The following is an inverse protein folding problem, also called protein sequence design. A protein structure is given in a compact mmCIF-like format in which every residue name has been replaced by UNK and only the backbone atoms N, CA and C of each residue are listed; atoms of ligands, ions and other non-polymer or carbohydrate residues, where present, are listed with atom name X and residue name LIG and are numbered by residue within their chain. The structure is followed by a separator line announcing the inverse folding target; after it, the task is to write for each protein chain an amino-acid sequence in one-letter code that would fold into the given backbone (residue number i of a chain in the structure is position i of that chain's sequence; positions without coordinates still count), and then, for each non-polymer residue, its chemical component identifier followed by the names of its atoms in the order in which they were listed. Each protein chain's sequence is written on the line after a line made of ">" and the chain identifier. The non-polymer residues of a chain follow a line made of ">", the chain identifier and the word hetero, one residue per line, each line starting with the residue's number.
data_IF_325249739081
#
_entry.id   IF_325249739081
#
_cell.length_a   1.000
_cell.length_b   1.000
_cell.length_c   1.000
_cell.angle_alpha   90.00
_cell.angle_beta   90.00
_cell.angle_gamma   90.00
#
_symmetry.space_group_name_H-M   'P 1'
#
loop_
_entity.id
_entity.type
_entity.pdbx_description
1 polymer ?
#
# COMPACT_ATOMS: atom_id res chain seq x y z
N UNK A 1 24.49 29.81 54.14
CA UNK A 1 23.33 29.03 54.10
C UNK A 1 22.60 28.99 52.34
N UNK A 2 22.72 27.74 51.51
CA UNK A 2 22.60 27.93 50.29
C UNK A 2 21.36 27.02 50.46
N UNK A 3 20.58 28.12 49.70
CA UNK A 3 18.61 27.69 49.05
C UNK A 3 18.91 26.71 48.18
N UNK A 4 18.93 25.54 48.21
CA UNK A 4 18.70 24.64 47.36
C UNK A 4 17.33 25.08 46.68
N UNK A 5 16.92 25.77 45.74
CA UNK A 5 15.91 26.21 45.20
C UNK A 5 15.46 24.82 43.64
N UNK A 6 15.02 23.66 44.26
CA UNK A 6 14.60 23.05 43.63
C UNK A 6 13.45 23.30 42.96
N UNK A 7 13.90 24.62 42.07
CA UNK A 7 13.00 24.51 40.64
C UNK A 7 12.23 23.44 40.01
N UNK A 8 11.42 22.79 40.67
CA UNK A 8 10.90 21.32 39.81
C UNK A 8 10.94 21.78 38.16
N UNK A 9 11.34 20.91 37.47
CA UNK A 9 11.41 21.24 36.20
C UNK A 9 9.55 20.31 36.24
N UNK A 10 8.59 21.48 36.04
CA UNK A 10 7.07 20.80 36.22
C UNK A 10 7.21 19.93 34.63
N UNK A 11 7.12 19.10 34.33
CA UNK A 11 6.81 18.77 33.66
C UNK A 11 5.05 18.51 32.98
N UNK A 12 4.49 19.31 33.09
CA UNK A 12 3.16 19.85 33.40
C UNK A 12 2.05 18.83 32.18
N UNK A 13 3.30 18.44 31.51
CA UNK A 13 2.34 17.39 30.44
C UNK A 13 1.40 16.64 31.35
N UNK A 14 0.48 17.10 31.99
CA UNK A 14 -0.41 15.94 32.60
C UNK A 14 -0.77 14.66 31.99
N UNK A 15 -0.23 13.57 32.82
CA UNK A 15 -0.53 11.66 32.58
C UNK A 15 -1.76 11.61 31.83
N UNK A 16 -3.12 12.16 31.93
CA UNK A 16 -4.12 12.42 31.40
C UNK A 16 -3.75 13.02 29.65
N UNK A 17 -3.16 14.13 29.36
CA UNK A 17 -2.57 14.64 28.06
C UNK A 17 -1.71 13.33 27.59
N UNK A 18 -0.73 12.92 28.41
CA UNK A 18 -0.11 11.61 27.43
C UNK A 18 -0.92 10.91 27.26
N UNK A 19 -2.02 10.05 28.17
CA UNK A 19 -2.75 9.04 27.83
C UNK A 19 -3.55 9.41 26.58
N UNK A 20 -4.03 10.85 26.17
CA UNK A 20 -4.97 11.38 25.47
C UNK A 20 -4.27 11.25 23.99
N UNK A 21 -2.83 11.64 23.82
CA UNK A 21 -2.02 11.96 22.48
C UNK A 21 -1.65 10.27 22.35
N UNK A 22 -1.49 9.11 23.38
CA UNK A 22 -1.47 8.09 23.03
C UNK A 22 -2.47 7.13 22.37
N UNK A 23 -3.16 7.45 22.68
CA UNK A 23 -4.62 7.17 21.98
C UNK A 23 -5.11 7.60 20.73
N UNK A 24 -5.01 8.87 20.83
CA UNK A 24 -4.78 9.24 18.98
C UNK A 24 -3.89 8.88 18.26
N UNK A 25 -2.70 8.59 18.74
CA UNK A 25 -1.41 8.38 17.83
C UNK A 25 -2.06 6.61 17.55
N UNK A 26 -2.70 5.74 18.45
CA UNK A 26 -2.92 4.52 18.21
C UNK A 26 -4.08 4.47 17.07
N UNK A 27 -5.23 5.47 17.21
CA UNK A 27 -6.70 5.68 16.22
C UNK A 27 -5.69 5.72 14.92
N UNK A 28 -4.73 7.08 14.87
CA UNK A 28 -4.29 7.47 13.74
C UNK A 28 -3.57 6.44 12.95
N UNK A 29 -2.52 5.65 13.80
CA UNK A 29 -1.92 4.51 12.94
C UNK A 29 -2.65 3.13 12.92
N UNK A 30 -4.02 2.75 13.47
CA UNK A 30 -5.14 2.09 12.95
C UNK A 30 -5.82 2.50 11.84
N UNK A 31 -5.91 3.39 11.37
CA UNK A 31 -6.46 4.26 9.96
C UNK A 31 -6.05 4.35 9.13
N UNK A 32 -4.43 4.61 9.81
CA UNK A 32 -3.37 4.15 8.37
C UNK A 32 -3.32 3.07 7.56
N UNK A 33 -2.74 2.33 8.77
CA UNK A 33 -3.10 0.63 8.54
C UNK A 33 -4.03 -0.25 7.10
N UNK A 34 -5.60 0.69 8.00
CA UNK A 34 -6.84 0.61 7.16
C UNK A 34 -6.83 0.84 5.75
N UNK A 35 -6.27 2.17 5.73
CA UNK A 35 -5.82 2.37 4.05
C UNK A 35 -4.95 1.82 3.88
N UNK A 36 -3.80 1.16 3.81
CA UNK A 36 -3.02 0.74 3.70
C UNK A 36 -3.34 -0.89 3.16
N UNK A 37 -4.34 -1.46 3.62
CA UNK A 37 -4.73 -2.83 3.48
C UNK A 37 -5.73 -3.10 2.66
N UNK A 38 -6.15 -1.83 2.17
CA UNK A 38 -7.20 -1.07 0.84
C UNK A 38 -6.22 -1.11 -0.35
N UNK A 39 -4.87 -0.93 -0.68
CA UNK A 39 -3.98 -0.86 -1.45
C UNK A 39 -3.80 -1.90 -1.63
N UNK A 40 -3.63 -2.20 -3.05
CA UNK A 40 -3.78 -4.02 -4.04
C UNK A 40 -2.29 -3.59 -4.19
N UNK A 41 -1.17 -4.36 -3.52
CA UNK A 41 0.34 -4.68 -3.77
C UNK A 41 0.73 -6.25 -4.10
N UNK A 42 1.50 -6.73 -4.70
CA UNK A 42 1.89 -8.19 -4.52
C UNK A 42 1.79 -8.58 -3.33
N UNK A 43 2.04 -8.32 -2.35
CA UNK A 43 2.55 -8.75 -1.10
C UNK A 43 0.93 -9.12 -0.34
N UNK A 44 0.21 -8.25 -1.10
CA UNK A 44 -1.30 -8.66 -0.50
C UNK A 44 -2.20 -9.43 -1.26
N UNK A 45 -2.28 -9.93 -2.08
CA UNK A 45 -2.67 -10.56 -3.08
C UNK A 45 -1.89 -12.12 -2.22
N UNK A 46 -0.79 -12.15 -2.34
CA UNK A 46 0.05 -13.14 -1.68
C UNK A 46 -0.65 -14.19 -0.57
N UNK A 47 -0.86 -12.90 0.57
CA UNK A 47 -1.15 -13.20 2.21
C UNK A 47 -2.77 -14.01 1.51
N UNK A 48 -3.49 -13.60 0.39
CA UNK A 48 -4.96 -14.01 0.22
C UNK A 48 -5.11 -14.45 -1.33
N UNK A 49 -5.34 -15.65 -1.27
CA UNK A 49 -5.36 -16.61 -2.53
C UNK A 49 -6.83 -16.62 -2.73
N UNK A 50 -8.00 -16.11 -2.19
CA UNK A 50 -9.12 -15.71 -2.53
C UNK A 50 -8.90 -14.94 -3.32
N UNK A 51 -8.20 -13.36 -2.82
CA UNK A 51 -8.39 -12.29 -3.64
C UNK A 51 -7.53 -12.15 -5.14
N UNK A 52 -5.83 -13.40 -4.81
CA UNK A 52 -5.27 -13.79 -6.10
C UNK A 52 -6.32 -14.53 -7.00
N UNK A 53 -6.95 -15.00 -6.80
CA UNK A 53 -7.91 -15.69 -7.62
C UNK A 53 -8.64 -14.91 -8.20
N UNK A 54 -9.49 -13.65 -7.57
CA UNK A 54 -10.56 -12.98 -8.30
C UNK A 54 -9.74 -12.05 -9.36
N UNK A 55 -8.87 -11.32 -8.34
CA UNK A 55 -8.53 -10.00 -9.06
C UNK A 55 -7.08 -10.51 -10.32
N UNK A 56 -6.32 -11.69 -10.74
CA UNK A 56 -5.70 -11.93 -11.24
C UNK A 56 -6.20 -13.06 -11.93
N UNK A 57 -7.05 -13.60 -11.86
CA UNK A 57 -7.82 -15.45 -12.26
C UNK A 57 -6.85 -16.67 -12.51
N UNK A 58 -5.69 -16.31 -11.87
CA UNK A 58 -5.17 -17.56 -11.42
C UNK A 58 -5.10 -17.99 -10.09
N UNK A 59 -5.30 -19.32 -10.29
CA UNK A 59 -5.73 -20.32 -9.20
C UNK A 59 -4.92 -20.16 -7.98
N UNK A 60 -3.47 -20.38 -7.79
CA UNK A 60 -2.44 -20.15 -6.74
C UNK A 60 -1.36 -19.57 -6.94
N UNK A 61 -0.67 -18.94 -5.69
CA UNK A 61 0.79 -18.16 -6.14
C UNK A 61 1.67 -18.29 -7.04
N UNK A 62 1.96 -19.92 -7.24
CA UNK A 62 2.98 -20.62 -7.90
C UNK A 62 2.74 -20.53 -8.90
N UNK A 63 1.62 -20.23 -10.01
CA UNK A 63 1.18 -20.07 -11.06
C UNK A 63 1.08 -18.42 -11.43
N UNK A 64 0.61 -17.91 -10.53
CA UNK A 64 1.49 -15.99 -10.50
C UNK A 64 2.68 -15.96 -10.95
N UNK A 65 3.28 -16.75 -9.96
CA UNK A 65 4.93 -16.52 -9.51
C UNK A 65 5.74 -16.78 -11.14
N UNK A 66 5.22 -17.84 -11.74
CA UNK A 66 5.41 -18.66 -12.56
C UNK A 66 5.42 -17.81 -13.98
N UNK A 67 3.93 -16.70 -14.19
CA UNK A 67 3.56 -15.90 -15.29
C UNK A 67 4.37 -14.17 -14.90
N UNK A 68 4.48 -13.76 -13.68
CA UNK A 68 5.61 -12.61 -13.25
C UNK A 68 7.21 -13.14 -14.05
N UNK A 69 7.33 -14.45 -13.40
CA UNK A 69 8.72 -14.54 -14.66
C UNK A 69 9.01 -14.67 -15.51
N UNK A 70 7.53 -15.15 -16.62
CA UNK A 70 7.53 -15.40 -17.95
C UNK A 70 7.65 -13.60 -18.48
N UNK A 71 6.54 -12.77 -17.82
CA UNK A 71 6.61 -11.83 -18.34
C UNK A 71 7.77 -10.38 -17.95
N UNK A 72 8.39 -10.43 -16.90
CA UNK A 72 8.95 -9.55 -16.24
C UNK A 72 10.39 -9.06 -17.28
N UNK A 73 10.89 -10.06 -18.63
CA UNK A 73 11.73 -9.78 -19.40
C UNK A 73 11.56 -9.17 -20.21
N UNK A 74 10.26 -8.76 -20.69
CA UNK A 74 9.45 -8.11 -21.59
C UNK A 74 9.11 -6.76 -21.22
N UNK A 75 9.07 -6.21 -19.90
CA UNK A 75 8.33 -4.87 -19.31
C UNK A 75 9.60 -4.25 -19.56
N UNK A 76 9.42 -3.08 -19.52
CA UNK A 76 10.76 -1.80 -19.77
C UNK A 76 10.45 -1.53 -18.77
N UNK A 77 11.57 -1.76 -17.80
CA UNK A 77 11.67 -1.07 -16.05
C UNK A 77 12.07 0.20 -16.07
N UNK A 78 10.89 1.37 -15.50
CA UNK A 78 11.26 2.87 -15.91
C UNK A 78 12.13 3.16 -14.50
N UNK A 79 12.91 4.18 -14.24
CA UNK A 79 13.00 4.22 -12.79
C UNK A 79 11.99 4.68 -11.87
N UNK A 80 10.76 4.85 -12.12
CA UNK A 80 9.87 5.37 -11.60
C UNK A 80 8.33 4.22 -10.95
N UNK A 81 8.77 3.15 -11.76
CA UNK A 81 7.74 1.88 -12.16
C UNK A 81 8.38 0.87 -11.13
N UNK A 82 7.35 0.56 -10.48
CA UNK A 82 7.54 -1.18 -9.71
C UNK A 82 6.77 -1.78 -10.78
N UNK A 83 7.90 -2.48 -11.21
CA UNK A 83 7.68 -3.53 -12.67
C UNK A 83 6.48 -4.93 -11.85
N UNK A 84 6.42 -5.43 -10.50
CA UNK A 84 5.59 -5.93 -10.14
C UNK A 84 3.66 -5.36 -10.12
N UNK A 85 3.80 -3.93 -9.89
CA UNK A 85 2.82 -3.21 -9.79
C UNK A 85 1.97 -2.88 -11.25
N UNK A 86 2.83 -2.83 -11.94
CA UNK A 86 2.45 -3.14 -13.43
C UNK A 86 2.03 -4.07 -13.84
N UNK A 87 2.66 -5.11 -13.90
CA UNK A 87 2.31 -6.48 -14.11
C UNK A 87 1.04 -6.91 -13.51
N UNK A 88 0.52 -6.30 -12.60
CA UNK A 88 -0.47 -6.95 -11.55
C UNK A 88 -1.34 -6.29 -12.16
N UNK A 89 -1.54 -4.45 -12.80
CA UNK A 89 -2.70 -3.94 -13.02
C UNK A 89 -3.02 -4.47 -14.11
N UNK A 90 -1.70 -4.89 -14.75
CA UNK A 90 -2.35 -5.18 -16.17
C UNK A 90 -3.13 -6.75 -16.19
N UNK A 91 -2.88 -7.48 -15.24
CA UNK A 91 -3.40 -8.68 -15.25
C UNK A 91 -4.78 -8.65 -14.60
N UNK A 92 -4.94 -7.54 -13.78
CA UNK A 92 -6.73 -7.23 -13.20
C UNK A 92 -7.39 -6.15 -14.09
N UNK A 93 -6.49 -5.66 -15.02
CA UNK A 93 -7.08 -4.12 -16.22
C UNK A 93 -7.53 -5.85 -17.26
N UNK A 94 -6.86 -6.95 -17.85
CA UNK A 94 -7.40 -7.68 -18.48
C UNK A 94 -8.54 -8.47 -18.21
N UNK A 95 -8.88 -8.96 -16.29
CA UNK A 95 -9.41 -10.03 -16.11
C UNK A 95 -10.74 -9.12 -16.13
N UNK A 96 -10.76 -7.62 -14.90
CA UNK A 96 -12.07 -7.40 -14.66
C UNK A 96 -12.53 -6.42 -15.73
N UNK A 97 -11.27 -5.82 -16.44
CA UNK A 97 -11.85 -4.92 -17.95
C UNK A 97 -11.87 -3.80 -16.92
N UNK A 98 -12.03 -3.56 -15.90
CA UNK A 98 -11.60 -2.29 -14.61
C UNK A 98 -11.41 -1.33 -15.45
N UNK A 99 -12.15 0.19 -15.14
CA UNK A 99 -11.67 1.24 -15.25
C UNK A 99 -10.53 1.85 -14.68
N UNK A 100 -9.56 2.92 -15.44
CA UNK A 100 -8.42 3.14 -14.99
C UNK A 100 -8.99 4.21 -13.82
N UNK A 101 -9.69 5.17 -13.41
CA UNK A 101 -10.28 5.36 -12.23
C UNK A 101 -9.92 4.71 -10.67
N UNK A 102 -10.83 2.82 -11.16
CA UNK A 102 -11.12 2.46 -10.24
C UNK A 102 -9.53 2.26 -9.94
N UNK A 103 -8.94 1.11 -11.16
CA UNK A 103 -7.93 1.21 -11.10
C UNK A 103 -6.62 1.99 -10.05
N UNK A 104 -6.46 3.07 -10.50
CA UNK A 104 -5.73 4.38 -9.55
C UNK A 104 -5.86 4.11 -8.35
N UNK A 105 -7.19 3.82 -7.93
CA UNK A 105 -7.69 3.82 -6.44
C UNK A 105 -7.27 2.57 -5.98
N UNK A 106 -7.20 1.63 -6.20
CA UNK A 106 -6.86 0.50 -5.70
C UNK A 106 -5.50 -0.13 -5.88
N UNK A 107 -4.23 1.08 -6.98
CA UNK A 107 -3.23 0.85 -6.45
C UNK A 107 -2.44 2.20 -5.96
N UNK A 108 -3.49 3.22 -5.21
CA UNK A 108 -3.03 4.32 -4.56
C UNK A 108 -2.00 4.99 -5.23
N UNK A 109 -1.98 5.17 -6.46
CA UNK A 109 -1.50 6.11 -7.94
C UNK A 109 -2.37 6.80 -8.26
N UNK A 110 -1.92 7.85 -8.97
CA UNK A 110 -2.46 8.94 -10.08
C UNK A 110 -3.40 8.65 -11.26
N UNK A 111 -4.72 8.75 -10.95
CA UNK A 111 -5.33 8.16 -12.85
C UNK A 111 -4.45 8.09 -14.23
N UNK A 112 -3.44 9.48 -14.03
CA UNK A 112 -2.48 9.70 -15.24
C UNK A 112 -1.15 8.75 -15.30
N UNK A 113 -0.73 8.15 -13.81
CA UNK A 113 -0.12 7.25 -13.96
C UNK A 113 -0.38 5.89 -14.49
N UNK A 114 -1.25 5.47 -13.83
CA UNK A 114 -2.55 4.34 -14.01
C UNK A 114 -3.12 4.47 -15.66
N UNK A 115 -3.07 5.46 -16.83
CA UNK A 115 -3.54 5.66 -17.93
C UNK A 115 -2.13 5.15 -18.97
N UNK A 116 -1.06 6.35 -18.64
CA UNK A 116 -0.17 6.25 -18.72
C UNK A 116 1.12 4.83 -19.09
N UNK A 117 0.31 3.47 -18.16
CA UNK A 117 1.16 2.44 -18.40
C UNK A 117 0.59 1.90 -19.62
N UNK A 118 -0.81 1.87 -19.70
CA UNK A 118 -1.36 1.76 -21.36
C UNK A 118 -1.42 2.20 -22.67
N UNK A 119 -1.03 3.44 -22.17
CA UNK A 119 -0.84 4.73 -23.70
C UNK A 119 0.61 4.31 -24.09
N UNK A 120 2.10 3.57 -23.33
CA UNK A 120 2.75 3.66 -24.60
C UNK A 120 3.33 2.55 -24.82
N UNK A 121 2.52 1.59 -25.38
CA UNK A 121 2.48 0.71 -26.22
C UNK A 121 2.34 0.97 -27.54
#
# INVERSE_FOLDING_TARGET
>A
MLETNAKLVQTDVTIDQLTTIAVELSNSQKMCRQLESRIISVDTLRADSTKLKYYTGLPSNPHFDMVMKLIEPHIPVTVNSALSDQILLTLIKLRLNSDFKYLAYKFGVSFTSASSYFKCV
#
